data_IF_679075385830
#
_entry.id   IF_679075385830
#
_cell.length_a   1.000
_cell.length_b   1.000
_cell.length_c   1.000
_cell.angle_alpha   90.00
_cell.angle_beta   90.00
_cell.angle_gamma   90.00
#
_symmetry.space_group_name_H-M   'P 1'
#
loop_
_entity.id
_entity.type
_entity.pdbx_description
1 polymer ?
#
# COMPACT_ATOMS: atom_id res chain seq x y z
N UNK A 1 1.87 -13.19 -3.20
CA UNK A 1 2.10 -11.64 -3.87
C UNK A 1 1.51 -11.00 -5.06
N UNK A 2 0.86 -10.10 -5.11
CA UNK A 2 0.42 -9.22 -6.11
C UNK A 2 0.75 -8.06 -5.92
N UNK A 3 0.69 -7.79 -7.63
CA UNK A 3 1.23 -6.22 -7.77
C UNK A 3 0.11 -5.05 -8.40
N UNK A 4 0.11 -4.13 -7.84
CA UNK A 4 -0.40 -2.83 -7.94
C UNK A 4 0.05 -2.02 -8.16
N UNK A 5 -0.03 -0.50 -8.83
CA UNK A 5 0.09 0.80 -9.48
C UNK A 5 -0.30 1.67 -8.85
N UNK A 6 0.16 2.94 -8.77
CA UNK A 6 0.16 3.78 -7.28
C UNK A 6 -0.58 4.73 -8.51
N UNK A 7 -2.52 5.06 -8.37
CA UNK A 7 -3.05 5.20 -9.22
C UNK A 7 -3.49 7.26 -9.16
N UNK A 8 -3.24 7.17 -7.43
CA UNK A 8 -3.66 8.84 -7.03
C UNK A 8 -3.10 8.80 -5.67
N UNK A 9 -2.49 9.80 -4.99
CA UNK A 9 -2.10 9.74 -4.12
C UNK A 9 -2.51 11.46 -3.78
N UNK A 10 -2.89 11.68 -2.22
CA UNK A 10 -3.27 13.14 -1.85
C UNK A 10 -2.16 13.69 -0.56
N UNK A 11 -1.57 12.82 -0.42
CA UNK A 11 -0.38 13.30 0.60
C UNK A 11 0.56 11.60 0.80
N UNK A 12 2.07 12.70 1.83
CA UNK A 12 2.52 11.47 1.79
C UNK A 12 2.20 10.25 2.93
N UNK A 13 2.54 8.94 2.21
CA UNK A 13 2.20 7.84 3.57
C UNK A 13 2.87 7.30 4.45
N UNK A 14 2.78 6.95 5.56
CA UNK A 14 3.65 6.71 6.97
C UNK A 14 3.62 5.37 6.57
N UNK A 15 4.59 4.51 6.83
CA UNK A 15 5.34 2.92 6.64
C UNK A 15 5.60 2.51 8.33
N UNK A 16 5.44 1.35 8.34
CA UNK A 16 4.82 0.68 9.64
C UNK A 16 5.92 1.17 10.50
N UNK A 17 7.08 1.60 10.12
CA UNK A 17 7.96 1.60 10.93
C UNK A 17 8.46 3.21 11.25
N UNK A 18 7.47 4.11 11.10
CA UNK A 18 7.24 5.71 10.74
C UNK A 18 8.14 6.38 10.08
N UNK A 19 8.22 5.46 9.06
CA UNK A 19 9.02 6.35 7.67
C UNK A 19 7.97 6.92 7.11
N UNK A 20 8.26 8.18 6.33
CA UNK A 20 7.38 8.75 5.56
C UNK A 20 8.38 8.56 4.05
N UNK A 21 6.81 8.30 3.23
CA UNK A 21 7.32 8.66 1.86
C UNK A 21 7.04 8.97 1.12
N UNK A 22 7.32 9.38 -0.49
CA UNK A 22 6.48 9.97 -1.16
C UNK A 22 6.59 9.56 -2.56
N UNK A 23 6.10 8.43 -2.86
CA UNK A 23 6.23 7.72 -4.16
C UNK A 23 5.36 8.07 -4.99
N UNK A 24 5.36 8.08 -6.51
CA UNK A 24 5.44 9.01 -7.75
C UNK A 24 4.13 7.94 -8.09
N UNK A 25 2.67 8.77 -8.40
CA UNK A 25 2.27 7.99 -9.06
C UNK A 25 2.32 7.34 -10.41
N UNK A 26 1.99 5.95 -11.04
CA UNK A 26 2.14 5.42 -12.05
C UNK A 26 3.38 3.90 -11.41
N UNK A 27 3.84 4.00 -9.58
CA UNK A 27 5.00 3.10 -9.33
C UNK A 27 4.49 1.63 -9.04
N UNK A 28 4.87 1.12 -9.41
CA UNK A 28 4.40 -0.50 -9.15
C UNK A 28 4.88 -0.67 -7.29
N UNK A 29 3.84 -1.46 -6.85
CA UNK A 29 4.16 -1.54 -5.58
C UNK A 29 3.80 -3.34 -5.51
N UNK A 30 4.61 -3.96 -4.73
CA UNK A 30 3.90 -5.53 -4.10
C UNK A 30 2.96 -5.60 -3.20
N UNK A 31 2.07 -6.23 -2.77
CA UNK A 31 1.03 -6.42 -2.33
C UNK A 31 0.42 -7.27 -1.33
N UNK A 32 0.93 -7.67 -0.54
CA UNK A 32 0.44 -8.89 0.77
C UNK A 32 -0.99 -8.45 1.07
N UNK A 33 -2.17 -9.76 1.68
CA UNK A 33 -3.01 -9.74 2.34
C UNK A 33 -2.46 -9.53 3.43
N UNK A 34 -3.16 -8.94 4.55
CA UNK A 34 -2.65 -8.76 6.03
C UNK A 34 -3.87 -9.02 7.12
N UNK A 35 -4.31 -10.34 7.15
CA UNK A 35 -5.61 -10.67 7.67
C UNK A 35 -5.25 -10.12 8.94
N UNK A 36 -6.40 -9.21 9.93
CA UNK A 36 -6.15 -8.52 11.27
C UNK A 36 -7.29 -9.08 11.92
N UNK A 37 -7.06 -9.98 12.85
CA UNK A 37 -8.17 -10.64 13.75
C UNK A 37 -9.45 -9.95 14.16
N UNK A 38 -10.64 -9.90 13.61
CA UNK A 38 -12.19 -9.59 13.63
C UNK A 38 -12.33 -8.21 13.35
N UNK A 39 -11.59 -7.96 11.91
CA UNK A 39 -11.40 -6.52 11.56
C UNK A 39 -11.60 -7.10 10.01
N UNK A 40 -11.59 -5.40 8.80
CA UNK A 40 -11.34 -5.39 8.11
C UNK A 40 -10.40 -6.17 7.11
N UNK A 41 -10.37 -6.26 6.21
CA UNK A 41 -8.99 -6.64 5.12
C UNK A 41 -8.04 -5.43 4.88
N UNK A 42 -7.16 -6.20 5.36
CA UNK A 42 -5.82 -4.90 5.09
C UNK A 42 -5.13 -5.17 4.19
N UNK A 43 -3.95 -4.12 3.23
CA UNK A 43 -3.40 -4.83 2.66
C UNK A 43 -1.94 -4.43 3.50
N UNK A 44 -0.71 -4.74 3.18
CA UNK A 44 0.87 -4.54 3.43
C UNK A 44 1.34 -4.26 2.18
N UNK A 45 1.51 -2.97 1.77
CA UNK A 45 2.05 -2.33 0.51
C UNK A 45 3.40 -2.65 0.81
N UNK A 46 4.71 -2.95 -0.01
CA UNK A 46 5.78 -2.93 -0.10
C UNK A 46 6.36 -1.87 -1.19
N UNK A 47 6.63 -0.96 -1.03
CA UNK A 47 7.38 0.01 -2.48
C UNK A 47 8.86 -0.44 -1.95
N UNK A 48 8.90 -0.15 -4.00
CA UNK A 48 10.94 -0.50 -3.97
C UNK A 48 11.46 0.26 -3.01
N UNK A 49 12.48 -0.35 -2.51
CA UNK A 49 13.48 0.25 -1.74
C UNK A 49 12.96 0.67 -0.20
N UNK A 50 11.72 0.25 0.17
CA UNK A 50 11.70 0.24 1.58
C UNK A 50 11.86 -1.40 2.18
N UNK A 51 11.89 -1.05 3.54
CA UNK A 51 12.37 -2.57 4.10
C UNK A 51 10.95 -2.67 5.27
N UNK A 52 10.14 -1.46 5.02
CA UNK A 52 8.95 -1.97 6.02
C UNK A 52 7.86 -1.25 5.23
N UNK A 53 6.46 -2.47 5.25
CA UNK A 53 5.25 -1.92 4.39
C UNK A 53 4.21 -0.98 4.98
N UNK A 54 3.66 0.02 3.77
CA UNK A 54 2.49 0.30 4.72
C UNK A 54 1.11 -0.26 4.47
N UNK A 55 0.71 -0.26 6.11
CA UNK A 55 -0.51 -0.97 6.38
C UNK A 55 -1.92 -0.08 6.04
N UNK A 56 -2.86 -0.45 5.08
CA UNK A 56 -3.82 0.53 4.74
C UNK A 56 -5.11 -0.66 4.40
N UNK A 57 -6.16 -0.18 4.80
CA UNK A 57 -8.04 -0.64 4.96
C UNK A 57 -7.39 -1.08 3.24
N UNK A 58 -8.46 -2.03 3.11
CA UNK A 58 -8.95 -2.35 1.40
C UNK A 58 -9.84 -1.07 0.97
N UNK A 59 -10.44 -0.20 1.49
CA UNK A 59 -11.16 0.99 1.06
C UNK A 59 -10.72 1.98 0.84
N UNK A 60 -9.46 1.86 1.48
CA UNK A 60 -8.35 2.88 1.54
C UNK A 60 -7.44 2.80 0.00
N UNK A 61 -6.81 1.27 -0.30
CA UNK A 61 -6.27 0.88 -1.10
C UNK A 61 -6.78 0.86 -2.03
N UNK A 62 -8.21 0.99 -2.40
CA UNK A 62 -8.73 0.85 -3.60
C UNK A 62 -8.97 2.67 -4.20
N UNK A 63 -8.99 3.40 -3.08
CA UNK A 63 -8.49 4.82 -3.97
C UNK A 63 -7.35 4.82 -4.04
N UNK A 64 -6.29 4.56 -3.67
CA UNK A 64 -5.26 4.79 -4.28
C UNK A 64 -4.30 3.95 -5.23
N UNK A 65 -4.91 2.87 -5.30
CA UNK A 65 -4.45 1.66 -6.24
C UNK A 65 -5.06 1.03 -6.95
N UNK A 66 -4.78 0.40 -8.40
CA UNK A 66 -4.92 -0.58 -9.09
C UNK A 66 -4.34 -1.62 -9.05
N UNK A 67 -5.16 -2.65 -9.32
CA UNK A 67 -4.41 -4.28 -9.55
C UNK A 67 -3.84 -3.95 -11.06
N UNK A 68 -2.91 -4.69 -11.31
CA UNK A 68 -2.31 -4.81 -12.42
C UNK A 68 -3.16 -6.16 -13.27
N UNK A 69 -3.36 -6.88 -12.42
CA UNK A 69 -4.37 -7.81 -13.30
C UNK A 69 -6.00 -7.71 -13.42
#
# INVERSE_FOLDING_TARGET
>A
MRLARIVFRDSPWCLEDDTEINPEVGAIVQVMAYPNEGSDWEHAIYFPGSQAPCIMSHVLFKRYFEWLE
#
